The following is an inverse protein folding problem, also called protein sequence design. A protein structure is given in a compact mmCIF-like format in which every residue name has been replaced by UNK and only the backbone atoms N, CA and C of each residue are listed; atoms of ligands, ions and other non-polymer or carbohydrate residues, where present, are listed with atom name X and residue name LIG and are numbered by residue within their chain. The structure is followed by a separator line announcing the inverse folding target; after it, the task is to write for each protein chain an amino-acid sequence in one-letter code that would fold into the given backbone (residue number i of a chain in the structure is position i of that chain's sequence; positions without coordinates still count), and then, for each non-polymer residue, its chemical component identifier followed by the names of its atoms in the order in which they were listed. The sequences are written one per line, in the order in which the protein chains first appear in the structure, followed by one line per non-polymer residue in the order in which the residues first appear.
data_IF_452195465213
#
_entry.id   IF_452195465213
#
_cell.length_a   1.000
_cell.length_b   1.000
_cell.length_c   1.000
_cell.angle_alpha   90.00
_cell.angle_beta   90.00
_cell.angle_gamma   90.00
#
_symmetry.space_group_name_H-M   'P 1'
#
loop_
_entity.id
_entity.type
_entity.pdbx_description
1 polymer ?
#
# COMPACT_ATOMS: atom_id res chain seq x y z
N UNK A 1 -13.02 -11.90 9.93
CA UNK A 1 -11.46 -12.76 8.90
C UNK A 1 -10.89 -11.61 8.03
N UNK A 2 -10.05 -10.99 7.96
CA UNK A 2 -9.81 -10.06 6.21
C UNK A 2 -9.15 -11.04 5.81
N UNK A 3 -9.64 -11.20 4.51
CA UNK A 3 -9.23 -12.20 3.87
C UNK A 3 -7.54 -11.77 2.84
N UNK A 4 -6.35 -12.48 2.73
CA UNK A 4 -5.49 -12.45 2.13
C UNK A 4 -5.79 -12.77 0.36
N UNK A 5 -5.85 -12.13 -0.33
CA UNK A 5 -6.03 -12.60 -1.74
C UNK A 5 -5.34 -10.99 -2.63
N UNK A 6 -5.26 -11.39 -4.50
CA UNK A 6 -3.99 -11.02 -5.25
C UNK A 6 -5.00 -9.45 -5.45
N UNK A 7 -4.79 -8.49 -5.33
CA UNK A 7 -5.10 -7.15 -6.55
C UNK A 7 -3.99 -7.39 -7.67
N UNK A 8 -4.98 -7.39 -8.84
CA UNK A 8 -4.63 -7.74 -10.29
C UNK A 8 -4.22 -5.99 -10.37
N UNK A 9 -3.38 -6.17 -11.50
CA UNK A 9 -3.01 -4.71 -12.10
C UNK A 9 -2.17 -5.51 -13.31
N UNK A 10 -1.77 -4.10 -14.54
CA UNK A 10 -1.43 -4.19 -15.84
C UNK A 10 -0.68 -2.96 -16.08
N UNK A 11 0.40 -3.59 -16.24
CA UNK A 11 1.41 -2.40 -16.69
C UNK A 11 2.51 -2.86 -17.73
N UNK A 12 2.47 -2.05 -18.86
CA UNK A 12 3.45 -2.24 -19.93
C UNK A 12 2.61 -3.45 -20.91
N UNK A 13 1.42 -3.86 -20.73
CA UNK A 13 0.97 -4.86 -21.36
C UNK A 13 1.03 -6.32 -20.60
N UNK A 14 1.66 -5.97 -19.05
CA UNK A 14 1.95 -7.23 -18.07
C UNK A 14 1.06 -7.04 -17.70
N UNK A 15 0.55 -8.24 -17.41
CA UNK A 15 -0.71 -8.50 -16.19
C UNK A 15 0.19 -8.76 -14.93
N UNK A 16 -0.03 -8.38 -13.95
CA UNK A 16 0.61 -8.87 -12.67
C UNK A 16 -0.33 -8.63 -11.56
N UNK A 17 -0.05 -9.74 -10.42
CA UNK A 17 -0.47 -9.74 -9.26
C UNK A 17 0.13 -9.16 -8.00
N UNK A 18 -0.53 -8.55 -6.89
CA UNK A 18 -0.06 -7.99 -4.98
C UNK A 18 -0.26 -8.52 -4.57
N UNK A 19 -0.31 -9.14 -3.20
CA UNK A 19 -0.76 -9.77 -2.42
C UNK A 19 -1.39 -8.78 -1.35
N UNK A 20 -2.45 -8.55 -1.55
CA UNK A 20 -2.89 -7.42 -0.70
C UNK A 20 -4.14 -8.40 1.02
N UNK A 21 -4.41 -7.68 1.90
CA UNK A 21 -5.38 -7.76 2.85
C UNK A 21 -6.34 -7.09 2.69
N UNK A 22 -7.50 -7.82 1.99
CA UNK A 22 -9.03 -7.11 1.70
C UNK A 22 -9.61 -6.49 3.63
N UNK A 23 -9.92 -4.69 2.88
CA UNK A 23 -10.78 -4.54 4.24
C UNK A 23 -12.40 -4.52 3.59
N UNK A 24 -12.93 -3.15 4.06
CA UNK A 24 -14.49 -3.40 3.58
C UNK A 24 -14.40 -3.31 2.32
N UNK A 25 -15.54 -3.18 1.86
CA UNK A 25 -15.98 -2.63 0.16
C UNK A 25 -16.39 -1.41 0.07
N UNK A 26 -15.81 -0.64 -1.11
CA UNK A 26 -15.76 0.63 -0.84
C UNK A 26 -14.18 1.75 -0.05
N UNK A 27 -13.55 0.77 -0.09
CA UNK A 27 -12.26 1.43 0.56
C UNK A 27 -10.91 1.41 -0.30
N UNK A 28 -10.57 2.20 -0.74
CA UNK A 28 -9.43 2.68 -1.83
C UNK A 28 -8.22 1.84 -0.85
N UNK A 29 -7.43 0.60 -1.96
CA UNK A 29 -6.46 0.73 -1.74
C UNK A 29 -5.14 1.49 -2.07
N UNK A 30 -3.99 1.48 -1.14
CA UNK A 30 -3.00 2.05 -1.74
C UNK A 30 -1.40 1.17 -1.19
N UNK A 31 -0.55 1.53 -2.33
CA UNK A 31 0.85 0.52 -1.73
C UNK A 31 1.34 1.08 -0.58
N UNK A 32 2.15 0.27 -0.17
CA UNK A 32 2.82 1.30 1.09
C UNK A 32 4.29 1.29 -0.03
N UNK A 33 4.80 1.27 -0.86
CA UNK A 33 5.87 1.77 -1.44
C UNK A 33 5.12 3.15 -2.58
N UNK A 34 3.83 3.33 -2.86
CA UNK A 34 3.46 4.37 -3.51
C UNK A 34 3.33 5.80 -2.03
N UNK A 35 3.05 5.34 -0.78
CA UNK A 35 3.38 6.25 0.21
C UNK A 35 4.58 6.28 0.50
N UNK A 36 5.74 5.48 0.12
CA UNK A 36 7.10 5.52 0.26
C UNK A 36 6.97 6.92 -0.60
N UNK A 37 7.09 6.94 -1.52
CA UNK A 37 7.59 7.77 -2.80
C UNK A 37 6.53 8.77 -3.01
N UNK A 38 6.17 8.91 -2.01
CA UNK A 38 5.09 10.56 -1.85
C UNK A 38 5.84 11.15 -0.25
N UNK A 39 7.12 10.33 0.02
CA UNK A 39 7.80 11.05 1.37
C UNK A 39 7.01 10.72 2.13
N UNK A 40 6.09 9.70 2.45
CA UNK A 40 4.89 8.78 3.75
C UNK A 40 5.48 7.64 4.04
N UNK A 41 4.98 7.17 5.83
CA UNK A 41 5.00 5.78 5.90
C UNK A 41 3.68 5.95 6.56
N UNK A 42 3.25 4.78 6.91
CA UNK A 42 1.89 4.15 7.85
C UNK A 42 2.51 3.90 9.04
N UNK A 43 1.83 4.39 9.94
CA UNK A 43 2.04 4.28 11.55
C UNK A 43 1.22 2.70 11.49
N UNK A 44 1.53 1.61 11.60
CA UNK A 44 0.50 0.55 11.55
C UNK A 44 -0.58 0.63 13.25
N UNK A 45 0.32 1.04 13.95
CA UNK A 45 -0.50 0.54 15.30
C UNK A 45 -1.51 1.68 15.18
N UNK A 46 -1.00 3.06 14.87
CA UNK A 46 -1.65 4.41 14.76
C UNK A 46 -3.13 4.36 13.43
N UNK A 47 -2.53 3.87 12.58
CA UNK A 47 -3.22 3.79 11.52
C UNK A 47 -3.22 5.26 10.71
N UNK A 48 -2.06 5.90 10.83
CA UNK A 48 -1.96 7.58 10.79
C UNK A 48 -0.94 7.49 9.22
N UNK A 49 -0.99 7.98 8.28
CA UNK A 49 0.54 8.52 7.67
C UNK A 49 1.10 9.25 8.71
N UNK A 50 2.63 9.22 8.21
CA UNK A 50 3.36 10.00 8.77
C UNK A 50 4.37 10.80 7.56
N UNK A 51 4.86 11.72 7.84
CA UNK A 51 6.11 11.78 7.05
C UNK A 51 7.59 10.89 7.15
N UNK A 52 7.89 10.56 6.02
CA UNK A 52 9.01 10.10 6.39
C UNK A 52 10.20 10.06 6.84
N UNK A 53 10.78 9.50 7.87
CA UNK A 53 11.95 10.50 8.29
C UNK A 53 13.55 10.30 7.22
N UNK A 54 13.55 11.70 7.24
CA UNK A 54 14.74 11.88 6.14
C UNK A 54 15.91 11.32 6.65
N UNK A 55 16.52 10.31 6.37
CA UNK A 55 17.67 9.80 7.05
C UNK A 55 18.42 10.37 5.84
N UNK A 56 19.62 11.76 6.24
CA UNK A 56 20.93 11.87 5.26
C UNK A 56 21.50 10.85 5.86
N UNK A 57 21.83 9.85 4.69
CA UNK A 57 23.06 9.44 4.99
C UNK A 57 23.98 10.03 4.66
#
# INVERSE_FOLDING_TARGET
MQVVGDAWFEYRDKIRAAPVVFGDQGVFLLSATAIEAWGMILDPVRRELKPLPMLLT
#
